data_IF_131819378001
#
_entry.id   IF_131819378001
#
_cell.length_a   1.000
_cell.length_b   1.000
_cell.length_c   1.000
_cell.angle_alpha   90.00
_cell.angle_beta   90.00
_cell.angle_gamma   90.00
#
_symmetry.space_group_name_H-M   'P 1'
#
loop_
_entity.id
_entity.type
_entity.pdbx_description
1 polymer ?
#
# COMPACT_ATOMS: atom_id res chain seq x y z
N UNK A 1 16.87 -1.98 -17.06
CA UNK A 1 15.74 -0.79 -16.60
C UNK A 1 14.56 -0.76 -17.30
N UNK A 2 13.15 -1.60 -16.26
CA UNK A 2 11.93 -1.50 -16.98
C UNK A 2 11.49 -2.47 -15.45
N UNK A 3 10.61 -1.49 -14.64
CA UNK A 3 9.44 -0.83 -15.32
C UNK A 3 8.75 0.13 -14.05
N UNK A 4 8.77 1.51 -13.83
CA UNK A 4 7.91 2.28 -13.02
C UNK A 4 6.29 1.94 -12.97
N UNK A 5 6.16 1.29 -14.10
CA UNK A 5 4.56 1.21 -14.20
C UNK A 5 3.69 -0.02 -13.10
N UNK A 6 4.37 -0.32 -12.07
CA UNK A 6 4.10 -0.72 -11.05
C UNK A 6 3.43 -0.14 -9.80
N UNK A 7 4.70 0.73 -9.40
CA UNK A 7 3.81 1.49 -8.40
C UNK A 7 3.14 2.65 -9.14
N UNK A 8 2.95 3.38 -9.81
CA UNK A 8 1.41 3.94 -10.42
C UNK A 8 0.10 3.60 -10.28
N UNK A 9 -0.25 2.44 -9.96
CA UNK A 9 -1.84 1.98 -10.23
C UNK A 9 -1.77 1.95 -8.39
N UNK A 10 -1.09 1.96 -7.72
CA UNK A 10 -1.13 2.25 -5.94
C UNK A 10 -1.06 3.60 -5.33
N UNK A 11 -0.50 4.69 -6.42
CA UNK A 11 -0.23 6.02 -5.89
C UNK A 11 -1.75 6.78 -6.65
N UNK A 12 -2.08 5.81 -7.56
CA UNK A 12 -3.63 6.05 -7.94
C UNK A 12 -4.81 6.03 -7.38
N UNK A 13 -4.65 4.78 -6.72
CA UNK A 13 -5.08 3.79 -5.82
C UNK A 13 -5.44 4.96 -4.07
N UNK A 14 -3.87 5.17 -3.81
CA UNK A 14 -4.10 6.23 -2.94
C UNK A 14 -4.98 7.20 -3.03
N UNK A 15 -4.05 8.44 -4.09
CA UNK A 15 -4.91 9.21 -4.84
C UNK A 15 -6.58 9.84 -4.14
N UNK A 16 -6.63 8.20 -5.00
CA UNK A 16 -8.69 8.19 -5.41
C UNK A 16 -8.99 8.18 -3.87
N UNK A 17 -8.76 7.12 -3.13
CA UNK A 17 -9.13 6.75 -1.37
C UNK A 17 -8.67 8.24 -0.80
N UNK A 18 -7.77 9.24 -0.83
CA UNK A 18 -7.29 10.52 -0.13
C UNK A 18 -8.42 11.42 -0.93
N UNK A 19 -8.82 11.26 -2.24
CA UNK A 19 -10.13 12.12 -2.47
C UNK A 19 -11.53 11.82 -2.16
N UNK A 20 -11.53 10.93 -1.60
CA UNK A 20 -13.13 9.89 -0.98
C UNK A 20 -13.10 10.22 0.02
N UNK A 21 -11.75 10.08 0.99
CA UNK A 21 -11.88 10.20 2.62
C UNK A 21 -11.81 11.81 2.54
N UNK A 22 -11.05 13.02 2.36
CA UNK A 22 -11.34 14.30 1.80
C UNK A 22 -12.54 15.00 1.86
N UNK A 23 -13.19 14.26 0.57
CA UNK A 23 -14.58 14.86 0.55
C UNK A 23 -15.76 14.02 1.79
N UNK A 24 -15.60 12.81 1.84
CA UNK A 24 -16.57 12.72 2.88
C UNK A 24 -16.04 13.69 4.60
N UNK A 25 -14.97 13.50 4.41
CA UNK A 25 -14.67 14.44 5.88
C UNK A 25 -14.96 15.95 5.90
N UNK A 26 -14.91 16.31 4.34
CA UNK A 26 -15.28 18.10 3.95
C UNK A 26 -17.49 18.00 4.27
N UNK A 27 -18.06 16.74 3.95
CA UNK A 27 -19.15 16.65 4.21
C UNK A 27 -19.41 16.49 5.92
N UNK A 28 -19.04 15.72 6.39
CA UNK A 28 -19.56 15.25 7.97
C UNK A 28 -19.02 16.92 8.52
N UNK A 29 -18.05 18.00 8.13
CA UNK A 29 -17.43 19.01 8.75
C UNK A 29 -18.57 19.94 8.62
N UNK A 30 -19.15 20.13 7.16
CA UNK A 30 -20.45 20.76 6.65
C UNK A 30 -21.77 20.43 7.81
N UNK A 31 -21.70 19.07 7.77
CA UNK A 31 -23.03 18.57 8.47
C UNK A 31 -23.07 19.32 10.15
N UNK A 32 -21.42 18.89 10.87
CA UNK A 32 -21.76 19.56 11.54
C UNK A 32 -21.68 20.57 12.33
N UNK A 33 -21.87 22.21 11.07
CA UNK A 33 -21.58 23.25 11.02
C UNK A 33 -20.15 23.86 11.52
N UNK A 34 -19.26 23.16 11.03
CA UNK A 34 -17.93 23.65 11.58
C UNK A 34 -16.81 24.30 10.28
N UNK A 35 -17.45 24.27 8.76
CA UNK A 35 -17.34 23.91 7.73
C UNK A 35 -18.74 24.73 6.61
N UNK A 36 -18.22 26.00 6.06
CA UNK A 36 -19.16 26.59 5.15
C UNK A 36 -20.55 26.62 5.87
N UNK A 37 -21.46 28.08 5.32
CA UNK A 37 -22.47 28.98 6.13
C UNK A 37 -23.70 28.38 5.12
N UNK A 38 -23.45 27.40 3.98
CA UNK A 38 -23.83 27.10 2.65
C UNK A 38 -24.02 25.73 2.80
N UNK A 39 -24.83 24.54 2.87
CA UNK A 39 -24.73 23.12 2.11
C UNK A 39 -24.69 23.00 0.68
N UNK A 40 -23.61 21.89 0.11
CA UNK A 40 -23.82 21.74 -1.56
C UNK A 40 -25.24 21.48 -1.65
N UNK A 41 -26.13 22.02 -2.76
CA UNK A 41 -27.30 22.10 -3.08
C UNK A 41 -27.55 20.71 -4.31
N UNK A 42 -27.03 19.92 -4.10
CA UNK A 42 -27.08 18.79 -4.97
C UNK A 42 -26.24 17.04 -4.08
N UNK A 43 -26.88 16.30 -4.75
CA UNK A 43 -26.72 15.10 -4.04
C UNK A 43 -25.34 14.62 -4.44
N UNK A 44 -24.29 13.86 -3.62
CA UNK A 44 -23.11 13.65 -3.82
C UNK A 44 -22.97 12.31 -3.97
N UNK A 45 -23.50 11.49 -5.62
CA UNK A 45 -23.86 10.18 -6.14
C UNK A 45 -22.23 9.52 -6.43
N UNK A 46 -21.64 10.74 -6.85
CA UNK A 46 -20.13 10.07 -7.47
C UNK A 46 -19.70 9.36 -6.46
N UNK A 47 -19.86 9.85 -5.23
CA UNK A 47 -18.10 9.44 -3.93
C UNK A 47 -18.54 7.91 -3.67
N UNK A 48 -19.79 7.20 -4.00
CA UNK A 48 -19.64 5.38 -3.62
C UNK A 48 -18.56 5.02 -4.97
N UNK A 49 -19.61 5.43 -6.72
CA UNK A 49 -18.62 5.08 -7.59
C UNK A 49 -17.11 5.37 -7.65
N UNK A 50 -16.52 6.40 -6.93
CA UNK A 50 -15.14 7.04 -7.07
C UNK A 50 -14.68 5.62 -5.55
N UNK A 51 -14.98 5.46 -4.58
CA UNK A 51 -14.97 4.91 -3.97
C UNK A 51 -14.58 3.21 -3.97
N UNK A 52 -15.43 2.77 -4.62
CA UNK A 52 -15.74 1.67 -6.20
C UNK A 52 -14.18 1.55 -7.02
N UNK A 53 -13.81 2.49 -7.66
CA UNK A 53 -12.64 2.44 -8.52
C UNK A 53 -11.35 2.25 -7.68
N UNK A 54 -11.55 3.18 -6.76
CA UNK A 54 -10.40 3.28 -5.90
C UNK A 54 -10.21 1.56 -4.75
N UNK A 55 -11.13 1.04 -4.93
CA UNK A 55 -10.88 -0.43 -4.33
C UNK A 55 -10.43 -1.27 -5.00
N UNK A 56 -10.92 -1.04 -6.86
CA UNK A 56 -10.46 -1.74 -8.03
C UNK A 56 -9.00 -1.89 -7.90
N UNK A 57 -8.80 -0.30 -7.76
CA UNK A 57 -7.21 -0.27 -8.28
C UNK A 57 -6.39 -0.88 -7.09
N UNK A 58 -6.59 -0.57 -6.21
CA UNK A 58 -5.90 -1.08 -4.80
C UNK A 58 -5.78 -2.63 -4.79
N UNK A 59 -6.72 -3.12 -5.39
CA UNK A 59 -6.34 -5.20 -5.59
C UNK A 59 -5.63 -5.38 -6.50
N UNK A 60 -5.93 -4.66 -7.47
CA UNK A 60 -4.96 -4.38 -9.02
C UNK A 60 -3.56 -4.67 -8.46
N UNK A 61 -3.11 -3.37 -7.48
CA UNK A 61 -2.28 -3.33 -7.08
C UNK A 61 -1.69 -4.36 -5.95
N UNK A 62 -2.34 -4.67 -5.11
CA UNK A 62 -1.88 -5.54 -4.16
C UNK A 62 -1.93 -7.78 -4.78
N UNK A 63 -2.58 -7.49 -6.30
CA UNK A 63 -2.13 -8.40 -7.17
C UNK A 63 -0.85 -8.38 -7.52
N UNK A 64 -0.06 -7.35 -8.44
CA UNK A 64 0.49 -7.03 -8.84
C UNK A 64 1.64 -6.91 -8.01
N UNK A 65 1.34 -6.41 -6.82
CA UNK A 65 3.00 -6.72 -5.65
C UNK A 65 2.95 -8.16 -5.19
N UNK A 66 1.56 -9.12 -5.00
CA UNK A 66 1.70 -10.25 -4.40
C UNK A 66 2.24 -11.14 -5.90
N UNK A 67 2.05 -10.73 -7.00
CA UNK A 67 3.04 -11.64 -7.57
C UNK A 67 4.09 -11.23 -7.72
N UNK A 68 4.66 -10.43 -7.69
CA UNK A 68 6.04 -9.97 -7.83
C UNK A 68 6.77 -10.78 -6.19
N UNK A 69 5.84 -10.74 -5.51
CA UNK A 69 6.30 -11.30 -3.99
C UNK A 69 6.34 -13.19 -4.48
N UNK A 70 5.64 -13.57 -4.93
CA UNK A 70 5.47 -15.14 -5.11
C UNK A 70 6.85 -15.21 -6.01
N UNK A 71 7.03 -14.55 -7.55
CA UNK A 71 8.05 -14.33 -8.39
C UNK A 71 9.72 -14.63 -7.42
N UNK A 72 9.50 -13.74 -6.45
CA UNK A 72 11.02 -14.34 -5.78
C UNK A 72 11.28 -15.15 -4.91
N UNK A 73 10.07 -16.25 -4.64
CA UNK A 73 9.80 -17.36 -4.32
C UNK A 73 11.17 -18.66 -4.95
N UNK A 74 10.65 -18.12 -6.36
CA UNK A 74 11.26 -19.32 -6.88
C UNK A 74 12.80 -18.72 -7.74
N UNK A 75 12.82 -17.59 -7.57
CA UNK A 75 14.54 -17.16 -8.05
C UNK A 75 15.34 -17.42 -6.37
N UNK A 76 14.97 -17.68 -5.32
CA UNK A 76 15.87 -17.12 -4.14
C UNK A 76 16.37 -16.43 -3.69
N UNK A 77 15.91 -15.08 -4.17
CA UNK A 77 16.28 -13.70 -3.68
C UNK A 77 15.81 -13.23 -2.01
N UNK A 78 16.25 -12.86 -1.30
CA UNK A 78 15.92 -12.22 -0.18
C UNK A 78 16.22 -10.79 -0.57
N UNK A 79 16.91 -10.50 -0.99
CA UNK A 79 16.64 -8.62 -1.13
C UNK A 79 15.53 -7.66 -1.48
N UNK A 80 15.04 -7.39 -0.56
CA UNK A 80 13.57 -6.92 -0.36
C UNK A 80 13.31 -5.94 -1.67
N UNK A 81 14.45 -5.27 -2.37
CA UNK A 81 14.65 -4.22 -3.29
C UNK A 81 13.95 -5.37 -4.65
N UNK A 82 15.05 -6.53 -4.97
CA UNK A 82 14.40 -7.21 -5.45
C UNK A 82 13.25 -7.85 -5.80
N UNK A 83 12.67 -8.00 -4.57
CA UNK A 83 11.50 -8.34 -4.08
C UNK A 83 10.09 -7.78 -4.59
N UNK A 84 10.13 -6.29 -4.10
CA UNK A 84 9.25 -5.61 -3.87
C UNK A 84 9.57 -4.17 -4.79
N UNK A 85 10.40 -4.29 -6.25
CA UNK A 85 10.30 -3.36 -6.91
C UNK A 85 10.02 -1.85 -6.88
N UNK A 86 7.89 -2.26 -6.97
CA UNK A 86 7.20 -0.96 -6.90
C UNK A 86 7.25 -0.33 -5.35
N UNK A 87 7.57 -1.02 -3.95
CA UNK A 87 7.59 -0.36 -2.99
C UNK A 87 9.24 0.46 -2.91
N UNK A 88 10.25 -0.41 -3.75
CA UNK A 88 11.70 0.45 -4.03
C UNK A 88 11.78 1.50 -4.46
N UNK A 89 10.50 1.69 -5.69
CA UNK A 89 10.80 2.91 -6.48
C UNK A 89 10.14 3.55 -5.99
N UNK A 90 8.91 3.64 -5.04
CA UNK A 90 8.19 4.50 -4.03
C UNK A 90 9.51 5.07 -2.82
N UNK A 91 10.36 4.35 -2.49
CA UNK A 91 11.48 4.23 -1.58
C UNK A 91 12.23 5.41 -2.21
N UNK A 92 12.39 5.08 -3.47
CA UNK A 92 13.47 6.10 -4.48
C UNK A 92 13.45 7.34 -4.74
N UNK A 93 11.80 7.40 -5.06
CA UNK A 93 11.31 8.70 -5.40
C UNK A 93 11.41 9.91 -3.72
N UNK A 94 11.10 8.84 -2.91
CA UNK A 94 11.24 10.11 -1.52
C UNK A 94 9.77 10.68 -1.36
N UNK A 95 9.99 10.89 0.49
CA UNK A 95 8.35 11.21 0.83
C UNK A 95 7.79 12.90 0.25
N UNK A 96 8.51 13.70 -0.36
CA UNK A 96 7.70 14.99 -0.93
C UNK A 96 7.46 14.99 -2.19
N UNK A 97 8.36 13.85 -3.03
CA UNK A 97 7.56 13.50 -4.23
C UNK A 97 6.40 12.64 -4.48
N UNK A 98 6.03 11.46 -3.53
CA UNK A 98 4.97 11.44 -3.22
C UNK A 98 3.83 11.17 -2.66
N UNK A 99 3.94 12.35 -1.72
CA UNK A 99 3.36 13.30 -1.63
C UNK A 99 2.47 14.35 -2.41
N UNK A 100 3.75 14.83 -2.99
CA UNK A 100 3.20 16.12 -4.63
C UNK A 100 2.36 15.08 -5.75
N UNK A 101 2.94 13.92 -5.66
CA UNK A 101 2.02 12.63 -6.76
C UNK A 101 0.44 12.63 -6.31
N UNK A 102 0.43 12.34 -5.38
CA UNK A 102 -0.51 12.00 -4.39
C UNK A 102 -1.60 12.83 -4.34
N UNK A 103 -1.32 14.22 -3.96
CA UNK A 103 -2.08 15.47 -3.79
C UNK A 103 -2.53 15.64 -5.74
N UNK A 104 -1.67 15.30 -6.53
CA UNK A 104 -1.54 15.92 -7.79
C UNK A 104 -2.95 14.94 -8.29
N UNK A 105 -2.71 13.71 -8.23
CA UNK A 105 -3.93 12.27 -8.51
C UNK A 105 -5.24 13.03 -7.58
N UNK A 106 -5.27 13.31 -6.40
CA UNK A 106 -6.19 13.81 -5.60
C UNK A 106 -7.27 14.62 -5.92
N UNK A 107 -6.72 15.93 -6.68
CA UNK A 107 -6.75 17.34 -7.50
C UNK A 107 -7.56 16.78 -8.54
N UNK A 108 -7.16 16.23 -9.07
CA UNK A 108 -7.39 15.58 -10.53
C UNK A 108 -8.52 14.43 -10.76
N UNK A 109 -8.77 13.87 -9.30
CA UNK A 109 -9.87 12.94 -9.49
C UNK A 109 -11.31 13.50 -8.81
N UNK A 110 -10.51 14.24 -7.69
CA UNK A 110 -11.74 15.82 -7.12
C UNK A 110 -12.45 16.36 -8.25
N UNK A 111 -11.77 16.90 -9.35
CA UNK A 111 -12.34 18.10 -10.51
C UNK A 111 -13.24 16.74 -10.86
N UNK A 112 -12.38 15.57 -11.62
CA UNK A 112 -13.44 14.71 -12.63
C UNK A 112 -14.63 14.28 -12.19
N UNK A 113 -14.61 13.74 -10.74
CA UNK A 113 -16.08 13.71 -9.74
C UNK A 113 -17.15 14.60 -9.95
N UNK A 114 -16.37 15.92 -9.26
CA UNK A 114 -17.04 17.33 -9.31
C UNK A 114 -18.03 17.91 -10.76
N UNK A 115 -17.35 17.40 -11.60
CA UNK A 115 -17.70 17.39 -12.85
C UNK A 115 -18.78 16.53 -13.41
N UNK A 116 -18.48 15.64 -13.00
CA UNK A 116 -19.18 14.10 -13.56
C UNK A 116 -20.76 14.55 -12.66
N UNK A 117 -20.42 14.40 -11.16
CA UNK A 117 -21.95 14.65 -10.34
C UNK A 117 -22.55 15.77 -10.94
N UNK A 118 -21.96 16.98 -11.39
CA UNK A 118 -22.72 18.63 -11.81
C UNK A 118 -23.29 18.21 -13.01
N UNK A 119 -22.79 17.32 -13.99
CA UNK A 119 -23.46 16.60 -15.15
C UNK A 119 -24.61 16.12 -14.70
N UNK A 120 -24.51 15.06 -13.81
CA UNK A 120 -25.62 13.97 -13.47
C UNK A 120 -26.87 14.88 -13.06
N UNK A 121 -26.45 15.52 -12.24
CA UNK A 121 -27.56 16.56 -11.41
C UNK A 121 -27.95 17.68 -12.18
N UNK A 122 -27.23 17.79 -13.53
CA UNK A 122 -28.05 18.92 -14.52
C UNK A 122 -27.69 20.24 -14.04
N UNK A 123 -26.83 20.39 -12.85
CA UNK A 123 -26.22 21.77 -12.08
C UNK A 123 -25.53 22.61 -12.65
N UNK A 124 -26.12 23.76 -13.22
CA UNK A 124 -25.19 24.62 -14.00
C UNK A 124 -24.36 25.75 -13.20
N UNK A 125 -23.74 25.22 -12.50
CA UNK A 125 -22.99 26.10 -11.69
C UNK A 125 -21.05 25.94 -12.34
N UNK A 126 -20.29 26.87 -12.07
CA UNK A 126 -19.51 27.10 -12.95
C UNK A 126 -18.12 27.71 -11.90
N UNK A 127 -17.01 27.41 -12.26
CA UNK A 127 -15.40 27.92 -11.09
C UNK A 127 -15.30 26.73 -9.92
N UNK A 128 -14.53 27.67 -9.48
CA UNK A 128 -14.02 26.93 -7.90
C UNK A 128 -15.06 26.63 -6.97
N UNK A 129 -15.43 27.47 -6.74
CA UNK A 129 -17.00 27.05 -5.54
C UNK A 129 -18.16 26.16 -6.49
N UNK A 130 -18.17 25.87 -7.26
CA UNK A 130 -18.92 24.51 -7.89
C UNK A 130 -18.42 23.25 -7.31
N UNK A 131 -16.51 23.12 -7.64
CA UNK A 131 -15.74 21.80 -7.05
C UNK A 131 -15.48 21.91 -5.77
N UNK A 132 -15.88 23.12 -4.99
CA UNK A 132 -15.22 22.86 -3.32
C UNK A 132 -16.44 23.61 -2.29
N UNK A 133 -17.38 23.99 -2.95
CA UNK A 133 -18.68 24.38 -2.58
C UNK A 133 -18.64 25.77 -2.29
N UNK A 134 -19.46 26.51 -1.51
CA UNK A 134 -19.48 28.10 -1.02
C UNK A 134 -18.50 28.06 0.34
N UNK A 135 -17.67 27.12 1.03
CA UNK A 135 -16.87 27.17 2.18
C UNK A 135 -15.26 26.92 1.58
N UNK A 136 -14.71 27.15 0.36
CA UNK A 136 -13.83 26.90 -0.08
C UNK A 136 -12.79 26.79 0.48
N UNK A 137 -12.28 27.80 1.83
CA UNK A 137 -10.70 27.46 2.22
C UNK A 137 -10.43 26.31 2.93
N UNK A 138 -11.78 26.17 3.90
CA UNK A 138 -11.64 24.86 4.82
C UNK A 138 -11.66 23.26 4.18
N UNK A 139 -12.25 23.33 3.48
CA UNK A 139 -12.79 21.85 2.17
C UNK A 139 -11.18 21.90 1.55
N UNK A 140 -10.44 22.81 1.22
CA UNK A 140 -8.63 22.56 0.56
C UNK A 140 -7.80 22.24 1.75
N UNK A 141 -7.99 22.92 2.95
CA UNK A 141 -6.95 22.29 4.10
C UNK A 141 -7.26 20.67 4.30
N UNK A 142 -8.56 20.83 4.56
CA UNK A 142 -9.34 18.78 4.62
C UNK A 142 -8.70 18.36 3.61
N UNK A 143 -8.74 18.95 2.24
CA UNK A 143 -7.96 17.76 1.01
C UNK A 143 -6.47 17.66 1.24
N UNK A 144 -5.83 19.34 1.21
CA UNK A 144 -4.58 18.80 1.43
C UNK A 144 -3.81 18.29 2.78
N UNK A 145 -4.52 18.12 3.82
CA UNK A 145 -4.00 17.70 5.28
C UNK A 145 -4.38 15.80 4.94
N UNK A 146 -5.09 15.62 4.23
CA UNK A 146 -5.84 14.01 3.98
C UNK A 146 -4.65 13.65 2.71
N UNK A 147 -4.59 14.10 1.99
CA UNK A 147 -3.48 13.63 0.67
C UNK A 147 -2.08 13.55 1.59
N UNK A 148 -1.81 14.86 2.01
CA UNK A 148 0.23 14.81 3.11
C UNK A 148 0.09 13.82 3.70
N UNK A 149 -1.26 13.31 4.33
CA UNK A 149 -0.96 12.20 5.64
C UNK A 149 -1.58 11.10 4.35
N UNK A 150 -2.07 10.72 3.86
CA UNK A 150 -2.22 9.65 2.98
C UNK A 150 -0.72 9.02 2.03
N UNK A 151 -0.08 9.96 1.43
CA UNK A 151 1.26 10.27 0.87
C UNK A 151 2.15 9.88 1.85
N UNK A 152 2.43 10.54 2.74
CA UNK A 152 3.32 10.26 3.87
C UNK A 152 3.42 8.27 4.34
N UNK A 153 1.32 8.03 4.63
CA UNK A 153 1.26 6.44 4.93
C UNK A 153 2.17 5.82 3.80
N UNK A 154 1.46 6.13 2.51
CA UNK A 154 1.79 5.19 1.71
C UNK A 154 3.88 4.83 1.53
N UNK A 155 4.38 6.75 1.69
CA UNK A 155 5.81 6.09 1.94
C UNK A 155 6.31 5.09 3.07
N UNK A 156 5.89 5.69 4.14
CA UNK A 156 6.31 5.06 5.24
C UNK A 156 5.86 3.50 4.98
N UNK A 157 4.92 2.78 4.94
CA UNK A 157 4.64 1.60 4.16
C UNK A 157 5.62 1.26 3.20
N UNK A 158 5.60 1.82 2.03
CA UNK A 158 6.62 1.11 1.26
C UNK A 158 7.67 1.02 1.74
N UNK A 159 8.50 1.80 2.79
CA UNK A 159 10.15 1.40 3.48
C UNK A 159 9.61 0.62 4.39
N UNK A 160 8.82 0.21 5.37
CA UNK A 160 8.55 -0.76 6.17
C UNK A 160 8.84 -2.30 5.09
N UNK A 161 7.51 -2.30 4.21
CA UNK A 161 8.03 -3.55 3.51
C UNK A 161 8.98 -3.69 2.78
N UNK A 162 9.75 -2.50 2.23
CA UNK A 162 11.14 -3.25 1.85
C UNK A 162 12.22 -3.51 2.80
N UNK A 163 11.93 -2.99 4.08
CA UNK A 163 12.94 -3.29 5.37
C UNK A 163 12.50 -4.90 5.55
N UNK A 164 11.10 -5.05 5.72
CA UNK A 164 10.87 -6.36 6.57
C UNK A 164 10.43 -7.65 4.96
N UNK A 165 10.37 -7.42 4.45
CA UNK A 165 9.92 -8.61 2.79
C UNK A 165 10.87 -10.11 2.97
N UNK A 166 12.18 -9.40 2.99
CA UNK A 166 13.23 -10.36 3.17
C UNK A 166 13.08 -11.30 3.97
N UNK A 167 12.72 -11.30 5.27
CA UNK A 167 13.02 -11.55 6.42
C UNK A 167 11.15 -12.14 6.47
N UNK A 168 10.49 -12.20 5.94
CA UNK A 168 9.20 -12.58 5.61
C UNK A 168 9.64 -13.84 4.75
N UNK A 169 10.00 -13.75 3.48
CA UNK A 169 10.46 -14.31 2.48
C UNK A 169 11.32 -15.65 3.15
N UNK A 170 12.09 -15.36 3.90
CA UNK A 170 12.62 -16.00 4.94
C UNK A 170 12.06 -17.40 5.76
N UNK A 171 11.19 -16.59 6.24
CA UNK A 171 10.54 -17.39 7.52
C UNK A 171 9.17 -17.92 6.54
N UNK A 172 8.79 -18.13 5.31
CA UNK A 172 8.09 -18.50 4.84
C UNK A 172 8.81 -19.73 3.91
N UNK A 173 9.67 -19.64 3.38
CA UNK A 173 11.12 -20.21 2.70
C UNK A 173 11.53 -21.47 4.16
N UNK A 174 11.51 -21.06 5.33
CA UNK A 174 11.80 -22.50 6.34
C UNK A 174 10.66 -23.02 7.20
N UNK A 175 9.77 -22.37 6.63
CA UNK A 175 8.21 -23.04 6.87
C UNK A 175 8.48 -24.28 5.57
N UNK A 176 8.19 -23.72 4.40
CA UNK A 176 8.36 -24.31 3.40
C UNK A 176 9.56 -25.98 3.22
N UNK A 177 10.56 -25.35 3.86
CA UNK A 177 11.39 -26.56 3.90
C UNK A 177 10.87 -27.53 5.04
N UNK A 178 10.73 -26.85 5.98
CA UNK A 178 10.53 -28.18 7.59
C UNK A 178 8.69 -28.91 6.75
N UNK A 179 8.04 -28.21 6.46
CA UNK A 179 6.81 -28.79 5.69
C UNK A 179 7.33 -30.42 4.53
N UNK A 180 8.42 -30.20 4.22
CA UNK A 180 9.28 -31.85 3.54
C UNK A 180 10.42 -32.06 4.49
N UNK A 181 9.92 -33.11 5.22
CA UNK A 181 11.10 -33.94 6.18
C UNK A 181 11.81 -34.84 5.33
N UNK A 182 11.72 -35.01 4.17
CA UNK A 182 12.99 -35.91 3.16
C UNK A 182 14.22 -35.70 2.92
N UNK A 183 14.29 -34.41 3.47
CA UNK A 183 15.69 -34.03 2.70
C UNK A 183 16.74 -33.48 4.10
N UNK A 184 17.37 -34.46 3.97
CA UNK A 184 18.16 -34.80 5.83
C UNK A 184 19.48 -33.61 5.57
N UNK A 185 19.81 -33.43 4.04
CA UNK A 185 21.05 -32.44 3.86
C UNK A 185 20.51 -30.95 3.97
N UNK A 186 19.08 -30.51 4.25
CA UNK A 186 18.59 -29.17 4.67
C UNK A 186 18.54 -28.43 5.69
N UNK A 187 18.68 -29.33 6.51
CA UNK A 187 18.97 -29.32 8.11
C UNK A 187 20.35 -28.43 8.42
N UNK A 188 21.19 -28.69 8.27
CA UNK A 188 22.99 -28.74 8.14
C UNK A 188 23.12 -27.00 6.97
N UNK A 189 22.63 -26.88 6.02
CA UNK A 189 22.40 -25.66 5.65
C UNK A 189 21.48 -25.20 6.21
N UNK A 190 20.43 -25.39 6.60
CA UNK A 190 19.67 -24.10 7.19
C UNK A 190 20.10 -24.04 8.69
N UNK A 191 21.33 -24.38 9.34
CA UNK A 191 21.92 -24.39 10.82
C UNK A 191 23.22 -23.47 10.23
N UNK A 192 23.52 -23.80 9.14
CA UNK A 192 24.81 -22.43 8.35
C UNK A 192 24.28 -21.25 8.18
N UNK A 193 23.02 -21.24 7.32
CA UNK A 193 22.59 -19.81 7.20
C UNK A 193 21.80 -19.25 8.01
N UNK A 194 21.07 -20.03 9.30
CA UNK A 194 20.79 -19.52 10.40
C UNK A 194 22.22 -18.81 11.16
N UNK A 195 23.29 -19.34 11.15
CA UNK A 195 24.53 -19.37 11.92
C UNK A 195 24.85 -17.60 11.15
N UNK A 196 24.61 -17.89 9.99
CA UNK A 196 25.09 -16.35 9.08
C UNK A 196 24.47 -15.12 8.63
N UNK A 197 22.98 -15.43 9.38
CA UNK A 197 22.15 -14.40 8.93
C UNK A 197 22.75 -13.37 9.92
N UNK A 198 22.77 -12.60 10.05
CA UNK A 198 23.92 -11.25 10.71
C UNK A 198 22.33 -10.73 11.38
N UNK A 199 21.81 -11.81 12.31
CA UNK A 199 20.56 -11.13 13.27
C UNK A 199 21.41 -10.76 14.50
N UNK A 200 20.64 -9.93 15.13
CA UNK A 200 21.58 -9.23 16.41
C UNK A 200 21.00 -10.41 17.90
N UNK A 201 19.95 -10.96 16.99
CA UNK A 201 19.36 -11.61 18.08
C UNK A 201 18.59 -12.88 17.13
N UNK A 202 18.83 -14.16 17.18
CA UNK A 202 18.58 -14.78 15.97
C UNK A 202 16.98 -15.28 16.74
N UNK A 203 15.68 -15.07 16.05
CA UNK A 203 14.63 -16.18 16.26
C UNK A 203 14.95 -16.82 17.02
N UNK A 204 13.91 -17.29 18.42
CA UNK A 204 13.95 -18.38 19.30
C UNK A 204 13.66 -20.10 18.09
N UNK A 205 12.35 -19.72 17.41
CA UNK A 205 12.21 -20.74 16.39
C UNK A 205 13.35 -21.25 15.76
N UNK A 206 14.12 -20.07 15.22
CA UNK A 206 15.50 -20.69 14.63
C UNK A 206 16.14 -21.48 15.63
N UNK A 207 16.67 -21.05 16.31
CA UNK A 207 17.43 -21.75 17.61
C UNK A 207 16.94 -23.58 17.71
N UNK A 208 15.02 -22.93 18.05
CA UNK A 208 14.86 -24.39 18.15
C UNK A 208 15.05 -25.23 17.47
N UNK A 209 14.94 -24.80 16.11
CA UNK A 209 14.97 -25.44 14.71
C UNK A 209 17.02 -26.07 14.58
N UNK A 210 17.58 -25.23 14.83
CA UNK A 210 18.76 -25.91 14.42
C UNK A 210 19.32 -26.33 15.37
N UNK A 211 18.34 -26.56 17.08
CA UNK A 211 19.13 -27.77 17.97
C UNK A 211 18.24 -28.75 18.08
N UNK A 212 17.50 -28.92 16.71
CA UNK A 212 16.60 -29.98 17.33
C UNK A 212 17.47 -32.17 16.66
N UNK A 213 17.39 -32.39 17.09
CA UNK A 213 18.25 -33.64 17.25
C UNK A 213 17.77 -34.54 16.04
N UNK A 214 18.61 -35.01 15.30
CA UNK A 214 18.60 -35.41 14.27
C UNK A 214 17.21 -36.97 14.21
N UNK A 215 16.34 -36.58 13.02
CA UNK A 215 15.38 -38.01 12.90
C UNK A 215 16.28 -39.45 13.57
N UNK A 216 15.52 -39.98 14.33
CA UNK A 216 16.56 -41.48 14.41
C UNK A 216 15.92 -42.49 13.13
N UNK A 217 17.19 -42.94 13.08
CA UNK A 217 17.20 -43.59 12.03
C UNK A 217 16.11 -44.80 11.59
N UNK A 218 15.21 -44.79 10.84
CA UNK A 218 14.52 -46.08 10.92
C UNK A 218 15.31 -47.96 10.86
N UNK A 219 16.67 -47.58 11.10
CA UNK A 219 17.39 -48.93 11.38
C UNK A 219 17.44 -49.01 12.62
N UNK A 220 16.89 -48.42 13.65
CA UNK A 220 16.92 -48.56 14.89
C UNK A 220 15.48 -49.27 15.96
N UNK A 221 14.48 -49.14 15.39
CA UNK A 221 13.48 -50.09 15.78
C UNK A 221 12.91 -51.60 15.50
#
# INVERSE_FOLDING_TARGET
MKSPAASWPLVLAVALMAMVAGHAAELDLENLGFVADVRAGYAHVGQGFAAGISLVLFLISAVLLFRQFLAAFSVRTTSGKAILPAADALCRLGAGRIVASVLAGQVIALVAIEVLEQRLSHYAGYGIGAVFGTGHESAVLVHISIGVFAGLVLWMLSRAACRHVGSAIEIVICLVAAQRPGIVGGATALRARAASARVTTPCELALRLANRPPPLSPLQA
#
